data_IF_733657029755
#
_entry.id   IF_733657029755
#
_cell.length_a   1.000
_cell.length_b   1.000
_cell.length_c   1.000
_cell.angle_alpha   90.00
_cell.angle_beta   90.00
_cell.angle_gamma   90.00
#
_symmetry.space_group_name_H-M   'P 1'
#
loop_
_entity.id
_entity.type
_entity.pdbx_description
1 polymer ?
#
# COMPACT_ATOMS: atom_id res chain seq x y z
N UNK A 1 1.83 95.90 -37.40
CA UNK A 1 2.08 95.76 -39.14
C UNK A 1 3.29 94.55 -39.10
N UNK A 2 2.09 93.23 -38.79
CA UNK A 2 2.54 91.89 -39.69
C UNK A 2 3.79 91.77 -39.29
N UNK A 3 4.21 90.54 -38.11
CA UNK A 3 5.30 89.89 -37.86
C UNK A 3 5.00 89.09 -36.59
N UNK A 4 3.64 88.44 -36.58
CA UNK A 4 3.88 87.21 -34.78
C UNK A 4 2.92 86.40 -34.98
N UNK A 5 2.17 86.17 -36.46
CA UNK A 5 1.29 84.62 -36.40
C UNK A 5 1.58 83.90 -37.12
N UNK A 6 3.06 83.90 -38.02
CA UNK A 6 3.07 82.46 -38.20
C UNK A 6 3.85 81.50 -37.67
N UNK A 7 4.71 81.87 -36.67
CA UNK A 7 5.45 80.78 -35.02
C UNK A 7 4.74 79.88 -34.35
N UNK A 8 3.32 80.74 -34.10
CA UNK A 8 2.53 80.41 -33.28
C UNK A 8 1.63 78.92 -33.88
N UNK A 9 1.46 79.63 -35.19
CA UNK A 9 0.90 78.32 -36.07
C UNK A 9 1.29 76.67 -36.54
N UNK A 10 2.52 76.56 -36.30
CA UNK A 10 4.00 75.85 -36.55
C UNK A 10 3.23 74.91 -35.25
N UNK A 11 3.66 75.60 -33.68
CA UNK A 11 3.81 74.82 -32.51
C UNK A 11 2.42 74.26 -32.68
N UNK A 12 1.37 74.79 -32.90
CA UNK A 12 -0.03 74.22 -32.86
C UNK A 12 -0.01 73.13 -33.31
N UNK A 13 0.41 73.01 -34.58
CA UNK A 13 -0.21 72.09 -35.20
C UNK A 13 1.24 70.48 -35.32
N UNK A 14 2.19 71.29 -34.74
CA UNK A 14 3.38 69.84 -34.26
C UNK A 14 2.73 69.26 -32.53
N UNK A 15 1.96 70.28 -31.70
CA UNK A 15 1.73 69.36 -30.66
C UNK A 15 0.31 68.76 -30.90
N UNK A 16 -0.38 68.91 -32.09
CA UNK A 16 -1.65 67.84 -32.35
C UNK A 16 -0.89 67.07 -32.65
N UNK A 17 0.02 66.55 -33.52
CA UNK A 17 0.27 65.11 -33.94
C UNK A 17 0.76 64.59 -32.55
N UNK A 18 1.54 65.55 -31.87
CA UNK A 18 1.89 64.82 -30.59
C UNK A 18 1.12 64.25 -29.34
N UNK A 19 -0.28 65.02 -29.67
CA UNK A 19 -1.13 64.24 -28.85
C UNK A 19 -2.07 63.34 -28.99
N UNK A 20 -2.28 63.33 -30.67
CA UNK A 20 -2.93 62.40 -31.67
C UNK A 20 -2.06 61.04 -31.67
N UNK A 21 -0.60 60.92 -31.50
CA UNK A 21 0.60 59.68 -31.23
C UNK A 21 0.24 59.34 -29.58
N UNK A 22 0.03 60.32 -28.68
CA UNK A 22 0.30 59.76 -26.94
C UNK A 22 -1.22 58.93 -26.90
N UNK A 23 -2.31 59.50 -27.34
CA UNK A 23 -4.14 59.06 -27.00
C UNK A 23 -3.62 57.37 -28.19
N UNK A 24 -3.58 57.41 -29.09
CA UNK A 24 -3.56 56.41 -30.11
C UNK A 24 -2.98 55.15 -29.18
N UNK A 25 -1.33 55.65 -28.69
CA UNK A 25 -0.70 54.67 -27.95
C UNK A 25 -1.14 54.38 -26.65
N UNK A 26 -1.92 54.95 -25.73
CA UNK A 26 -2.53 54.84 -24.46
C UNK A 26 -4.04 53.83 -24.84
N UNK A 27 -4.66 53.91 -26.07
CA UNK A 27 -5.89 52.99 -26.34
C UNK A 27 -4.92 51.88 -26.37
N UNK A 28 -3.94 51.51 -27.40
CA UNK A 28 -3.58 50.30 -28.02
C UNK A 28 -2.71 49.93 -26.53
N UNK A 29 -1.84 50.42 -25.63
CA UNK A 29 -1.88 50.07 -24.84
C UNK A 29 -2.66 49.04 -23.42
N UNK A 30 -3.78 50.27 -23.45
CA UNK A 30 -5.07 49.65 -22.71
C UNK A 30 -5.64 48.02 -23.29
N UNK A 31 -5.60 48.35 -24.57
CA UNK A 31 -6.33 47.02 -25.27
C UNK A 31 -5.06 45.39 -24.92
N UNK A 32 -4.49 46.06 -25.30
CA UNK A 32 -2.87 45.37 -25.16
C UNK A 32 -2.69 44.54 -23.28
N UNK A 33 -3.12 45.26 -22.27
CA UNK A 33 -3.56 45.54 -20.69
C UNK A 33 -4.66 44.62 -20.61
N UNK A 34 -5.59 44.45 -21.90
CA UNK A 34 -7.04 43.97 -21.61
C UNK A 34 -6.53 42.71 -22.29
N UNK A 35 -6.08 42.42 -23.40
CA UNK A 35 -5.85 41.07 -24.07
C UNK A 35 -4.87 40.31 -23.33
N UNK A 36 -4.00 40.81 -22.71
CA UNK A 36 -3.05 40.39 -21.86
C UNK A 36 -3.41 39.84 -20.36
N UNK A 37 -4.53 40.74 -19.98
CA UNK A 37 -5.29 39.90 -18.28
C UNK A 37 -6.20 38.90 -18.96
N UNK A 38 -6.87 39.24 -20.24
CA UNK A 38 -7.74 37.94 -20.65
C UNK A 38 -7.14 36.72 -21.08
N UNK A 39 -5.87 36.71 -21.56
CA UNK A 39 -5.17 35.43 -21.69
C UNK A 39 -4.41 35.19 -20.58
N UNK A 40 -4.13 36.03 -19.90
CA UNK A 40 -3.74 35.43 -17.95
C UNK A 40 -4.93 35.50 -17.37
N UNK A 41 -6.22 35.07 -17.90
CA UNK A 41 -7.05 34.77 -16.98
C UNK A 41 -7.62 33.44 -17.81
N UNK A 42 -7.66 33.18 -19.18
CA UNK A 42 -7.77 31.76 -19.95
C UNK A 42 -6.12 31.09 -19.53
N UNK A 43 -4.95 31.40 -19.12
CA UNK A 43 -3.78 30.55 -18.73
C UNK A 43 -3.61 30.17 -17.15
N UNK A 44 -4.75 30.55 -16.47
CA UNK A 44 -4.67 30.04 -15.05
C UNK A 44 -5.00 28.23 -15.28
N UNK A 45 -3.80 27.63 -14.92
CA UNK A 45 -4.12 26.30 -14.56
C UNK A 45 -6.03 26.18 -13.86
N UNK A 46 -6.41 25.16 -14.69
CA UNK A 46 -7.93 25.23 -14.28
C UNK A 46 -7.20 24.37 -12.75
N UNK A 47 -7.55 25.03 -11.59
CA UNK A 47 -7.09 23.75 -10.03
C UNK A 47 -8.23 22.62 -10.75
N UNK A 48 -8.21 21.53 -10.84
CA UNK A 48 -8.62 20.71 -10.54
C UNK A 48 -8.89 20.42 -9.24
N UNK A 49 -9.27 20.62 -8.05
CA UNK A 49 -9.62 20.22 -6.58
C UNK A 49 -9.69 18.95 -7.14
N UNK A 50 -8.49 18.06 -7.20
CA UNK A 50 -8.68 16.27 -7.02
C UNK A 50 -9.87 16.92 -5.83
N UNK A 51 -10.93 15.84 -6.09
CA UNK A 51 -11.45 15.56 -4.14
C UNK A 51 -10.92 14.85 -3.28
N UNK A 52 -10.96 15.36 -2.12
CA UNK A 52 -9.97 15.07 -1.28
C UNK A 52 -10.49 13.70 -1.41
N UNK A 53 -9.63 12.10 -0.92
CA UNK A 53 -9.90 11.22 -0.79
C UNK A 53 -10.68 11.00 0.48
N UNK A 54 -11.61 9.94 0.76
CA UNK A 54 -12.52 9.57 1.54
C UNK A 54 -11.67 9.00 3.09
N UNK A 55 -10.34 8.39 2.75
CA UNK A 55 -9.39 7.72 3.42
C UNK A 55 -8.31 9.14 4.57
N UNK A 56 -8.42 10.20 3.76
CA UNK A 56 -8.19 11.42 4.58
C UNK A 56 -8.82 12.17 5.94
N UNK A 57 -10.19 11.50 5.23
CA UNK A 57 -11.25 12.09 7.13
C UNK A 57 -10.41 11.57 8.00
N UNK A 58 -10.33 12.11 8.90
CA UNK A 58 -10.21 11.41 10.70
C UNK A 58 -11.37 10.44 10.82
N UNK A 59 -12.36 11.37 10.89
CA UNK A 59 -13.93 10.04 11.20
C UNK A 59 -13.45 8.83 10.58
N UNK A 60 -12.87 8.82 9.32
CA UNK A 60 -13.02 7.65 8.14
C UNK A 60 -11.67 7.03 8.49
N UNK A 61 -10.90 7.33 9.59
CA UNK A 61 -9.72 6.22 9.77
C UNK A 61 -9.46 6.01 10.71
N UNK A 62 -10.65 6.77 12.00
CA UNK A 62 -11.34 6.18 13.51
C UNK A 62 -11.99 4.92 12.74
N UNK A 63 -13.20 5.08 12.31
CA UNK A 63 -13.98 3.79 11.79
C UNK A 63 -12.57 2.69 10.82
N UNK A 64 -11.90 3.10 10.33
CA UNK A 64 -11.38 1.80 9.67
C UNK A 64 -10.27 1.25 10.74
N UNK A 65 -9.62 2.08 11.47
CA UNK A 65 -9.18 1.26 12.77
C UNK A 65 -10.40 0.43 13.24
N UNK A 66 -11.12 1.13 14.01
CA UNK A 66 -12.62 -0.03 14.53
C UNK A 66 -12.67 -0.90 14.12
N UNK A 67 -12.31 -1.02 12.64
CA UNK A 67 -13.30 -2.38 11.81
C UNK A 67 -12.02 -3.26 11.72
N UNK A 68 -10.47 -2.81 11.92
CA UNK A 68 -9.26 -3.29 11.79
C UNK A 68 -9.01 -3.72 13.52
N UNK A 69 -9.37 -3.35 14.60
CA UNK A 69 -9.38 -3.74 15.76
C UNK A 69 -9.85 -4.88 16.18
N UNK A 70 -11.63 -4.79 15.27
CA UNK A 70 -11.90 -5.84 15.89
C UNK A 70 -11.56 -7.41 15.52
N UNK A 71 -11.37 -7.50 14.19
CA UNK A 71 -10.82 -8.90 13.09
C UNK A 71 -9.24 -8.84 13.78
N UNK A 72 -8.52 -7.95 14.31
CA UNK A 72 -7.04 -7.96 14.07
C UNK A 72 -6.16 -9.42 14.75
N UNK A 73 -5.45 -9.98 14.14
CA UNK A 73 -5.41 -11.83 14.23
C UNK A 73 -4.43 -11.69 15.76
N UNK A 74 -4.62 -12.81 15.87
CA UNK A 74 -3.41 -13.57 16.70
C UNK A 74 -2.35 -14.45 16.35
N UNK A 75 -1.12 -13.49 16.17
CA UNK A 75 0.27 -13.86 15.33
C UNK A 75 0.99 -15.47 16.66
N UNK A 76 1.29 -16.14 16.09
CA UNK A 76 2.44 -16.79 16.69
C UNK A 76 3.95 -16.87 15.65
N UNK A 77 4.42 -15.95 16.28
CA UNK A 77 5.83 -15.63 15.52
C UNK A 77 6.91 -16.60 16.13
N UNK A 78 7.03 -17.73 14.95
CA UNK A 78 8.38 -18.28 15.05
C UNK A 78 9.69 -18.15 15.10
N UNK A 79 11.10 -18.33 16.01
CA UNK A 79 11.97 -17.43 16.24
C UNK A 79 13.02 -18.62 15.46
N UNK A 80 13.66 -18.31 14.42
CA UNK A 80 14.89 -18.80 14.12
C UNK A 80 16.06 -18.23 14.55
N UNK A 81 16.95 -18.86 14.12
CA UNK A 81 18.39 -18.67 14.65
C UNK A 81 19.17 -17.06 14.73
N UNK A 82 18.32 -16.01 14.40
CA UNK A 82 18.39 -14.66 14.47
C UNK A 82 17.08 -14.12 15.09
N UNK A 83 16.46 -14.47 16.14
CA UNK A 83 15.08 -13.93 16.71
C UNK A 83 14.76 -12.50 16.54
N UNK A 84 15.73 -11.09 16.78
CA UNK A 84 15.19 -10.31 16.37
C UNK A 84 14.95 -9.85 14.95
N UNK A 85 15.60 -10.76 14.08
CA UNK A 85 15.03 -10.89 12.34
C UNK A 85 13.81 -11.03 12.05
N UNK A 86 13.38 -11.48 13.02
CA UNK A 86 12.09 -12.55 13.08
C UNK A 86 10.65 -11.55 13.36
N UNK A 87 11.07 -10.63 14.58
CA UNK A 87 9.98 -9.61 15.41
C UNK A 87 9.04 -8.86 14.13
N UNK A 88 8.16 -8.53 14.40
CA UNK A 88 7.52 -8.23 13.86
C UNK A 88 7.21 -6.36 14.14
N UNK A 89 7.13 -5.79 13.16
CA UNK A 89 7.86 -4.12 13.81
C UNK A 89 7.08 -3.29 12.48
N UNK A 90 7.36 -1.65 12.47
CA UNK A 90 6.83 -1.58 11.63
C UNK A 90 8.55 -0.90 10.55
N UNK A 91 7.97 -0.49 9.59
CA UNK A 91 8.94 -0.52 8.61
C UNK A 91 10.39 0.49 8.78
N UNK A 92 9.92 1.99 9.54
CA UNK A 92 10.27 2.72 9.98
C UNK A 92 11.31 2.82 11.49
N UNK A 93 10.90 1.67 11.94
CA UNK A 93 11.78 1.42 13.19
C UNK A 93 12.97 1.88 13.34
N UNK A 94 13.79 2.62 12.57
CA UNK A 94 14.62 3.49 13.03
C UNK A 94 14.92 4.69 12.74
N UNK A 95 13.61 4.94 12.75
CA UNK A 95 13.29 6.60 12.45
C UNK A 95 13.22 7.06 11.13
N UNK A 96 13.57 6.85 9.68
CA UNK A 96 13.85 6.64 8.53
C UNK A 96 12.70 5.71 7.69
N UNK A 97 12.46 6.04 6.50
CA UNK A 97 11.64 5.44 5.47
C UNK A 97 12.80 4.95 4.27
N UNK A 98 14.09 4.52 4.25
CA UNK A 98 14.71 3.91 3.88
C UNK A 98 14.75 2.88 4.02
N UNK A 99 14.43 1.77 2.60
CA UNK A 99 14.49 0.36 2.66
C UNK A 99 16.00 -0.07 2.78
N UNK A 100 17.16 0.33 2.21
CA UNK A 100 18.57 -0.34 2.19
C UNK A 100 19.10 0.01 3.54
N UNK A 101 18.96 0.40 4.46
CA UNK A 101 19.68 -0.08 5.78
C UNK A 101 19.01 -0.73 6.81
N UNK A 102 17.95 -1.53 6.55
CA UNK A 102 17.00 -2.02 7.29
C UNK A 102 17.46 -3.38 7.81
N UNK A 103 18.30 -3.97 6.92
CA UNK A 103 19.21 -5.27 7.21
C UNK A 103 20.57 -5.02 8.20
N UNK A 104 20.71 -3.82 7.89
CA UNK A 104 21.98 -3.60 9.29
C UNK A 104 21.03 -3.26 10.55
N UNK A 105 20.42 -2.15 10.71
CA UNK A 105 20.09 -1.63 11.79
C UNK A 105 19.10 -2.62 12.43
N UNK A 106 18.85 -3.52 12.32
CA UNK A 106 18.10 -4.57 13.14
C UNK A 106 18.46 -5.07 14.24
N UNK A 107 19.92 -5.25 13.99
CA UNK A 107 21.32 -5.78 15.36
C UNK A 107 21.34 -4.91 16.60
N UNK A 108 21.20 -3.14 15.64
CA UNK A 108 21.19 -2.19 17.01
C UNK A 108 20.43 -2.04 17.56
N UNK A 109 20.40 -2.27 18.63
CA UNK A 109 19.67 -2.43 20.13
C UNK A 109 19.13 -0.86 20.54
N UNK A 110 19.38 0.57 19.98
CA UNK A 110 19.29 1.58 19.98
C UNK A 110 17.56 1.79 18.95
N UNK A 111 17.36 0.95 18.06
CA UNK A 111 16.35 0.86 17.41
C UNK A 111 15.63 -0.31 18.10
N UNK A 112 14.36 0.49 18.88
CA UNK A 112 13.56 -0.58 19.65
C UNK A 112 12.53 -1.53 18.37
N UNK A 113 12.05 -2.24 18.28
CA UNK A 113 11.64 -3.42 17.39
C UNK A 113 10.04 -3.56 17.98
N UNK A 114 9.44 -2.15 18.02
CA UNK A 114 8.11 -2.28 18.77
C UNK A 114 6.99 -2.69 18.02
N UNK A 115 6.32 -3.67 18.29
CA UNK A 115 5.02 -4.33 17.82
C UNK A 115 4.21 -3.68 17.12
N UNK A 116 4.04 -3.21 15.72
CA UNK A 116 3.43 -2.78 15.04
C UNK A 116 2.76 -3.89 13.61
N UNK A 117 1.55 -3.97 13.52
CA UNK A 117 0.57 -4.44 12.63
C UNK A 117 0.01 -3.32 11.57
N UNK A 118 0.42 -3.73 10.19
CA UNK A 118 -0.09 -2.65 9.24
C UNK A 118 -1.55 -3.32 8.63
N UNK A 119 -2.52 -2.30 8.40
CA UNK A 119 -3.71 -2.26 7.97
C UNK A 119 -3.99 -1.67 7.12
N UNK A 120 -5.48 -2.01 6.19
CA UNK A 120 -6.31 -1.74 5.17
C UNK A 120 -7.68 -2.44 5.37
N UNK A 121 -8.24 -1.32 5.21
CA UNK A 121 -10.26 -1.61 4.69
C UNK A 121 -10.81 -1.23 3.70
N UNK A 122 -11.64 -1.90 3.03
CA UNK A 122 -12.58 -1.86 2.09
C UNK A 122 -13.31 -2.31 2.48
N UNK A 123 -14.68 -2.09 1.92
CA UNK A 123 -16.15 -2.31 2.75
C UNK A 123 -16.92 -2.58 1.16
N UNK A 124 -17.82 -3.72 1.48
CA UNK A 124 -18.91 -3.78 -0.16
C UNK A 124 -20.36 -4.05 1.36
N UNK A 125 -21.80 -3.83 0.39
CA UNK A 125 -22.65 -3.76 1.46
C UNK A 125 -22.86 -5.19 2.31
N UNK A 126 -22.07 -6.14 2.13
CA UNK A 126 -21.82 -7.19 3.03
C UNK A 126 -21.15 -7.74 3.86
N UNK A 127 -19.98 -7.16 3.51
CA UNK A 127 -18.09 -7.36 4.11
C UNK A 127 -17.84 -6.45 4.38
N UNK A 128 -17.28 -6.34 5.37
CA UNK A 128 -15.69 -5.54 5.72
C UNK A 128 -14.42 -7.07 5.11
N UNK A 129 -13.44 -6.22 4.37
CA UNK A 129 -12.08 -6.71 4.12
C UNK A 129 -10.94 -5.76 5.01
N UNK A 130 -10.11 -6.87 5.37
CA UNK A 130 -9.57 -6.20 6.22
C UNK A 130 -8.08 -6.44 5.96
N UNK A 131 -7.18 -6.21 5.35
CA UNK A 131 -5.57 -6.34 5.12
C UNK A 131 -5.20 -6.38 5.92
N UNK A 132 -4.08 -7.26 6.57
CA UNK A 132 -2.91 -7.16 7.84
C UNK A 132 -1.62 -7.18 7.15
N UNK A 133 -0.75 -6.45 7.28
CA UNK A 133 1.12 -6.79 6.65
C UNK A 133 1.74 -6.86 7.87
N UNK A 134 2.47 -7.71 8.09
CA UNK A 134 3.60 -8.02 9.21
C UNK A 134 5.23 -7.82 8.36
N UNK A 135 5.58 -6.69 8.87
CA UNK A 135 6.89 -6.19 8.28
C UNK A 135 7.89 -6.89 9.40
N UNK A 136 9.04 -7.33 9.01
CA UNK A 136 10.32 -8.06 9.33
C UNK A 136 11.70 -7.18 8.70
N UNK A 137 12.38 -6.88 9.39
CA UNK A 137 13.26 -6.10 8.87
C UNK A 137 14.47 -6.56 7.40
N UNK A 138 14.29 -8.55 7.62
CA UNK A 138 15.56 -9.21 6.79
C UNK A 138 14.53 -10.70 6.61
N UNK A 139 14.20 -10.97 5.65
CA UNK A 139 14.13 -12.51 5.64
C UNK A 139 15.40 -12.73 5.33
N UNK A 140 15.99 -14.12 6.28
CA UNK A 140 17.26 -14.67 6.36
C UNK A 140 17.18 -16.05 5.99
N UNK A 141 15.78 -16.62 5.45
CA UNK A 141 16.24 -18.19 4.82
C UNK A 141 17.06 -18.75 3.60
N UNK A 142 17.49 -19.63 3.59
CA UNK A 142 18.36 -20.06 2.54
C UNK A 142 20.16 -19.21 3.02
N UNK A 143 20.47 -18.34 3.47
CA UNK A 143 21.60 -17.95 3.89
C UNK A 143 22.35 -16.74 3.04
N UNK A 144 23.09 -15.84 3.16
CA UNK A 144 23.43 -14.74 2.29
C UNK A 144 24.07 -15.19 1.17
N UNK A 145 25.29 -16.18 0.96
CA UNK A 145 26.08 -16.11 0.68
C UNK A 145 25.24 -17.17 -1.10
N UNK A 146 24.82 -17.91 -0.98
CA UNK A 146 23.76 -18.62 -1.77
C UNK A 146 23.07 -17.38 -2.59
N UNK A 147 22.15 -16.53 -1.63
CA UNK A 147 21.31 -15.74 -2.68
C UNK A 147 21.96 -14.40 -3.63
N UNK A 148 23.15 -13.65 -2.73
CA UNK A 148 24.55 -12.97 -3.42
C UNK A 148 25.12 -13.80 -4.78
N UNK A 149 25.02 -14.99 -4.72
CA UNK A 149 25.56 -15.89 -5.97
C UNK A 149 24.69 -16.05 -6.89
N UNK A 150 23.25 -16.49 -7.00
CA UNK A 150 22.15 -16.71 -7.95
C UNK A 150 21.76 -14.69 -8.14
N UNK A 151 21.48 -14.33 -7.51
CA UNK A 151 21.66 -12.57 -8.30
C UNK A 151 22.66 -12.38 -9.12
N UNK A 152 23.83 -12.39 -8.57
CA UNK A 152 24.99 -12.19 -9.74
C UNK A 152 24.88 -13.13 -10.93
N UNK A 153 24.67 -14.27 -11.12
CA UNK A 153 24.56 -15.00 -12.10
C UNK A 153 23.28 -14.50 -13.11
N UNK A 154 22.15 -14.00 -12.09
CA UNK A 154 21.29 -13.75 -13.09
C UNK A 154 21.30 -12.42 -13.69
N UNK A 155 22.12 -11.12 -13.14
CA UNK A 155 22.42 -10.53 -13.34
C UNK A 155 23.46 -10.12 -14.72
N UNK A 156 24.35 -11.25 -14.80
CA UNK A 156 25.45 -11.67 -15.87
C UNK A 156 24.32 -12.09 -17.13
N UNK A 157 23.23 -13.40 -16.91
CA UNK A 157 22.49 -13.93 -17.85
C UNK A 157 21.69 -12.66 -18.40
N UNK A 158 21.19 -12.16 -17.91
CA UNK A 158 19.75 -10.89 -18.16
C UNK A 158 21.00 -9.86 -19.37
N UNK A 159 22.42 -9.57 -19.22
CA UNK A 159 22.91 -8.90 -20.43
C UNK A 159 22.76 -9.50 -21.74
N UNK A 160 22.30 -11.02 -21.22
CA UNK A 160 22.46 -11.84 -22.62
C UNK A 160 20.75 -12.02 -23.16
N UNK A 161 20.17 -12.09 -22.75
CA UNK A 161 18.85 -12.46 -23.27
C UNK A 161 17.59 -11.38 -22.29
N UNK A 162 16.25 -10.52 -23.55
CA UNK A 162 15.07 -9.96 -22.84
C UNK A 162 14.47 -10.60 -22.73
N UNK A 163 13.88 -11.08 -21.11
CA UNK A 163 12.85 -11.40 -20.72
C UNK A 163 13.09 -12.09 -19.30
N UNK A 164 11.61 -12.07 -18.61
CA UNK A 164 12.11 -12.80 -16.92
C UNK A 164 12.98 -13.87 -16.56
N UNK A 165 13.81 -13.74 -16.25
CA UNK A 165 15.64 -14.11 -15.98
C UNK A 165 15.40 -15.43 -15.20
N UNK A 166 14.19 -15.11 -14.57
CA UNK A 166 13.99 -16.56 -13.17
C UNK A 166 13.00 -17.75 -14.03
N UNK A 167 11.82 -16.89 -14.76
CA UNK A 167 11.38 -17.60 -15.01
C UNK A 167 10.77 -18.65 -14.03
N UNK A 168 10.19 -18.49 -12.98
CA UNK A 168 9.99 -18.99 -11.34
C UNK A 168 11.20 -20.02 -10.73
N UNK A 169 12.49 -20.06 -10.93
CA UNK A 169 13.60 -20.50 -10.37
C UNK A 169 13.84 -19.55 -9.16
N UNK A 170 13.89 -18.22 -9.44
CA UNK A 170 14.01 -17.21 -8.12
C UNK A 170 13.04 -17.74 -6.80
N UNK A 171 11.63 -17.63 -7.22
CA UNK A 171 10.72 -17.91 -6.42
C UNK A 171 10.86 -19.40 -5.88
N UNK A 172 11.51 -20.58 -6.28
CA UNK A 172 11.63 -21.94 -5.66
C UNK A 172 13.13 -21.91 -4.78
N UNK A 173 13.52 -20.81 -4.90
CA UNK A 173 15.42 -21.16 -3.95
C UNK A 173 14.86 -20.09 -3.21
N UNK A 174 14.97 -20.90 -1.81
CA UNK A 174 14.91 -19.65 -0.50
C UNK A 174 15.45 -19.02 -0.63
N UNK A 175 15.78 -17.44 -0.52
CA UNK A 175 17.10 -16.71 -0.85
C UNK A 175 16.65 -15.55 0.03
N UNK A 176 17.49 -15.27 1.12
CA UNK A 176 17.51 -14.14 1.92
C UNK A 176 17.52 -13.00 0.75
N UNK A 177 16.64 -11.93 1.65
CA UNK A 177 16.83 -10.39 1.28
C UNK A 177 16.19 -9.52 2.51
N UNK A 178 16.86 -8.21 2.22
CA UNK A 178 16.41 -7.26 3.19
C UNK A 178 14.57 -6.65 2.66
N UNK A 179 14.84 -6.17 4.14
CA UNK A 179 12.80 -5.94 3.94
C UNK A 179 12.27 -7.13 4.33
N UNK A 180 10.95 -7.74 4.80
CA UNK A 180 9.89 -8.64 4.25
C UNK A 180 9.07 -8.19 4.74
N UNK A 181 7.83 -8.34 3.76
CA UNK A 181 6.04 -7.82 4.02
C UNK A 181 5.23 -9.29 4.24
N UNK A 182 5.26 -9.19 4.92
CA UNK A 182 3.83 -10.91 4.53
C UNK A 182 2.26 -10.53 5.19
N UNK A 183 1.65 -11.24 5.00
CA UNK A 183 0.81 -11.15 5.65
C UNK A 183 -1.23 -11.94 5.36
N UNK A 184 -2.19 -11.55 5.47
CA UNK A 184 -3.28 -11.82 5.77
C UNK A 184 -4.29 -10.89 5.41
N UNK A 185 -6.02 -11.67 4.53
CA UNK A 185 -6.91 -10.68 4.64
C UNK A 185 -7.95 -11.39 5.33
N UNK A 186 -8.40 -10.84 5.88
CA UNK A 186 -9.89 -11.48 6.59
C UNK A 186 -10.80 -10.24 6.51
N UNK A 187 -12.04 -11.26 6.26
CA UNK A 187 -13.25 -11.30 5.49
C UNK A 187 -14.33 -11.48 6.69
N UNK A 188 -14.85 -10.27 6.88
CA UNK A 188 -15.95 -10.66 7.43
C UNK A 188 -17.52 -10.13 7.01
N UNK A 189 -18.57 -10.92 7.12
CA UNK A 189 -20.08 -11.33 7.21
C UNK A 189 -21.12 -9.57 8.29
N UNK A 190 -20.78 -8.58 7.58
CA UNK A 190 -21.88 -7.62 8.41
C UNK A 190 -22.81 -7.93 8.98
N UNK A 191 -23.22 -7.48 10.06
CA UNK A 191 -24.13 -7.84 10.62
C UNK A 191 -25.01 -6.13 11.39
N UNK A 192 -25.45 -5.04 10.35
CA UNK A 192 -25.45 -4.15 10.72
C UNK A 192 -24.54 -2.91 10.03
N UNK A 193 -23.99 -1.92 10.80
CA UNK A 193 -23.60 -1.19 10.58
C UNK A 193 -22.18 -1.14 11.99
N UNK A 194 -22.29 -1.79 12.31
CA UNK A 194 -21.09 -2.45 13.53
C UNK A 194 -20.50 -3.19 13.69
N UNK A 195 -19.27 -2.66 13.52
CA UNK A 195 -18.29 -4.13 13.23
C UNK A 195 -18.31 -5.17 14.40
N UNK A 196 -19.01 -4.88 16.00
CA UNK A 196 -18.89 -5.90 16.74
C UNK A 196 -20.15 -6.85 16.19
N UNK A 197 -20.88 -6.92 15.40
CA UNK A 197 -22.07 -7.60 14.58
C UNK A 197 -21.44 -8.69 13.87
N UNK A 198 -20.13 -8.36 13.51
CA UNK A 198 -19.68 -8.87 12.07
C UNK A 198 -19.16 -10.38 12.40
N UNK A 199 -19.29 -11.40 11.45
CA UNK A 199 -18.55 -12.27 11.45
C UNK A 199 -17.77 -12.79 10.68
N UNK A 200 -16.36 -12.96 11.01
CA UNK A 200 -15.82 -13.99 9.65
C UNK A 200 -15.98 -14.86 9.20
N UNK A 201 -15.82 -15.00 8.04
CA UNK A 201 -16.30 -15.91 7.03
C UNK A 201 -15.12 -16.73 6.07
N UNK A 202 -14.31 -15.66 6.14
CA UNK A 202 -12.93 -16.72 5.13
C UNK A 202 -11.67 -15.37 5.57
N UNK A 203 -10.68 -16.12 5.63
CA UNK A 203 -9.28 -15.94 6.18
C UNK A 203 -8.45 -16.37 4.73
N UNK A 204 -7.82 -15.49 3.96
CA UNK A 204 -6.36 -16.01 2.89
C UNK A 204 -5.11 -15.09 3.82
N UNK A 205 -4.24 -16.05 3.26
CA UNK A 205 -2.80 -15.82 4.25
C UNK A 205 -1.79 -16.33 2.75
N UNK A 206 -0.65 -15.08 2.91
CA UNK A 206 0.63 -15.15 1.94
C UNK A 206 1.41 -16.14 2.46
N UNK A 207 1.75 -17.35 1.79
CA UNK A 207 3.21 -17.75 2.20
C UNK A 207 3.80 -18.30 1.05
N UNK A 208 5.03 -17.63 0.80
CA UNK A 208 6.16 -18.18 -0.40
C UNK A 208 5.27 -18.13 -1.51
N UNK A 209 4.78 -16.87 -1.87
CA UNK A 209 3.82 -16.39 -2.75
C UNK A 209 3.05 -17.12 -3.48
N UNK A 210 2.07 -18.07 -2.65
CA UNK A 210 1.21 -18.73 -2.22
C UNK A 210 -0.42 -17.63 -1.35
N UNK A 211 -1.48 -17.71 -1.94
CA UNK A 211 -2.88 -17.38 -1.26
C UNK A 211 -3.15 -19.00 -0.82
N UNK A 212 -3.32 -19.23 0.50
CA UNK A 212 -4.08 -19.87 1.40
C UNK A 212 -4.93 -19.79 1.81
N UNK A 213 -5.91 -20.64 1.56
CA UNK A 213 -7.54 -20.09 1.79
C UNK A 213 -8.60 -21.34 3.20
N UNK A 214 -8.65 -20.30 3.78
CA UNK A 214 -9.55 -20.75 5.10
C UNK A 214 -10.70 -20.41 5.65
N UNK A 215 -11.45 -21.20 5.98
CA UNK A 215 -12.84 -20.78 7.09
C UNK A 215 -12.58 -21.08 8.33
N UNK A 216 -13.15 -20.43 9.19
CA UNK A 216 -13.00 -20.08 10.26
C UNK A 216 -13.89 -21.80 10.89
N UNK A 217 -14.98 -22.42 10.15
CA UNK A 217 -15.46 -23.80 10.31
C UNK A 217 -16.44 -24.04 8.80
N UNK A 218 -16.69 -25.66 8.81
CA UNK A 218 -17.03 -25.83 7.53
C UNK A 218 -16.04 -26.42 6.61
N UNK A 219 -16.71 -26.73 5.09
CA UNK A 219 -15.30 -27.79 4.05
C UNK A 219 -14.35 -26.78 3.56
N UNK A 220 -13.46 -27.15 3.85
CA UNK A 220 -11.92 -26.60 2.85
C UNK A 220 -11.15 -26.73 4.27
N UNK A 221 -10.15 -26.04 4.14
CA UNK A 221 -8.90 -25.53 5.37
C UNK A 221 -9.67 -24.83 6.66
N UNK A 222 -9.32 -25.42 7.25
CA UNK A 222 -9.52 -24.42 8.97
C UNK A 222 -8.80 -23.73 9.37
N UNK A 223 -9.49 -22.87 9.93
CA UNK A 223 -8.53 -21.92 10.83
C UNK A 223 -9.26 -21.52 12.10
N UNK A 224 -8.26 -21.44 13.27
CA UNK A 224 -8.51 -21.73 14.99
C UNK A 224 -9.04 -19.85 15.27
N UNK A 225 -9.84 -19.72 15.81
CA UNK A 225 -9.77 -18.09 15.89
C UNK A 225 -10.07 -18.01 17.16
N UNK A 226 -10.43 -17.32 18.13
CA UNK A 226 -9.81 -15.90 19.37
C UNK A 226 -11.41 -15.22 19.14
N UNK A 227 -12.31 -15.38 19.59
CA UNK A 227 -13.50 -14.73 18.72
C UNK A 227 -13.81 -14.68 17.45
N UNK A 228 -13.57 -13.13 16.68
CA UNK A 228 -13.35 -12.96 15.57
C UNK A 228 -11.74 -12.97 14.83
N UNK A 229 -10.98 -13.03 15.82
CA UNK A 229 -9.75 -12.92 16.12
C UNK A 229 -9.04 -14.21 15.31
N UNK A 230 -8.08 -14.67 14.02
CA UNK A 230 -7.42 -15.54 13.00
C UNK A 230 -6.56 -16.28 14.29
N UNK A 231 -5.93 -16.89 14.70
CA UNK A 231 -4.92 -17.69 15.01
C UNK A 231 -3.87 -17.76 14.06
N UNK A 232 -2.98 -16.95 13.56
CA UNK A 232 -1.75 -17.52 12.44
C UNK A 232 -0.48 -17.78 13.03
N UNK A 233 -0.35 -19.01 12.02
CA UNK A 233 1.37 -18.88 12.49
C UNK A 233 2.46 -18.05 11.21
N UNK A 234 3.67 -17.49 12.14
CA UNK A 234 4.61 -17.20 10.80
C UNK A 234 5.85 -17.75 10.91
N UNK A 235 6.26 -18.30 10.22
CA UNK A 235 7.53 -19.09 9.86
C UNK A 235 8.20 -18.71 9.79
N UNK A 236 9.43 -18.73 10.86
CA UNK A 236 10.94 -18.33 11.29
C UNK A 236 11.61 -18.11 9.62
N UNK A 237 12.56 -17.03 9.74
CA UNK A 237 13.36 -16.77 8.38
C UNK A 237 12.79 -16.04 7.16
N UNK A 238 11.87 -16.77 6.62
CA UNK A 238 11.13 -16.64 5.33
C UNK A 238 9.61 -16.26 6.02
N UNK A 239 9.06 -15.65 6.95
CA UNK A 239 8.13 -15.45 6.99
C UNK A 239 6.37 -15.62 6.42
N UNK A 240 6.22 -16.67 6.17
CA UNK A 240 5.16 -17.44 5.37
C UNK A 240 4.14 -17.29 6.47
N UNK A 241 2.72 -17.10 5.80
CA UNK A 241 1.93 -16.52 7.19
C UNK A 241 0.98 -18.08 6.84
N UNK A 242 0.42 -18.90 7.81
CA UNK A 242 -0.17 -20.17 7.53
C UNK A 242 -1.47 -20.04 8.92
N UNK A 243 -2.44 -21.06 8.91
CA UNK A 243 -3.21 -20.80 10.11
C UNK A 243 -2.07 -21.68 11.14
N UNK A 244 -2.68 -21.47 12.61
CA UNK A 244 -1.89 -21.63 13.65
C UNK A 244 -2.81 -23.12 13.58
N UNK A 245 -1.64 -24.35 13.81
CA UNK A 245 -2.03 -25.75 14.27
C UNK A 245 -1.02 -25.75 15.64
N UNK A 246 -0.26 -25.56 15.84
CA UNK A 246 0.42 -25.35 17.34
C UNK A 246 1.23 -27.28 17.41
N UNK A 247 0.91 -27.91 16.61
CA UNK A 247 1.57 -29.15 16.46
C UNK A 247 3.52 -28.81 16.35
N UNK A 248 3.86 -29.86 16.84
CA UNK A 248 5.36 -29.89 16.64
C UNK A 248 6.10 -30.08 14.89
N UNK A 249 5.49 -30.28 14.16
CA UNK A 249 5.45 -30.05 13.05
C UNK A 249 5.89 -28.37 12.10
N UNK A 250 4.69 -27.90 12.46
CA UNK A 250 4.95 -26.54 12.42
C UNK A 250 5.27 -25.69 13.13
N UNK A 251 5.68 -26.66 14.36
CA UNK A 251 6.94 -25.65 15.29
C UNK A 251 8.13 -25.91 15.13
N UNK A 252 8.59 -26.93 13.97
CA UNK A 252 10.06 -27.86 14.23
C UNK A 252 10.84 -26.81 13.89
N UNK A 253 10.68 -25.82 12.84
CA UNK A 253 11.91 -24.53 12.21
C UNK A 253 11.65 -23.64 13.51
N UNK A 254 10.93 -23.68 14.68
CA UNK A 254 11.30 -22.27 15.72
C UNK A 254 11.91 -22.66 16.83
N UNK A 255 13.53 -22.82 16.45
CA UNK A 255 13.77 -23.21 17.53
C UNK A 255 14.49 -22.18 19.04
N UNK A 256 14.26 -20.99 18.67
CA UNK A 256 14.08 -20.31 19.87
C UNK A 256 12.99 -19.89 20.51
N UNK A 257 11.85 -20.58 20.38
CA UNK A 257 10.51 -20.90 20.71
C UNK A 257 9.87 -19.73 19.42
N UNK A 258 9.22 -19.70 20.20
CA UNK A 258 7.36 -18.56 19.45
C UNK A 258 6.92 -17.46 20.14
N UNK A 259 7.09 -16.21 19.47
CA UNK A 259 6.03 -15.16 20.02
C UNK A 259 4.82 -14.87 19.57
N UNK A 260 3.68 -14.72 20.78
CA UNK A 260 2.72 -14.35 20.64
C UNK A 260 2.20 -13.03 20.51
N UNK A 261 1.99 -12.33 19.38
CA UNK A 261 1.72 -11.43 19.74
C UNK A 261 0.02 -10.94 19.29
N UNK A 262 -0.37 -10.17 20.08
CA UNK A 262 -2.13 -10.08 20.05
C UNK A 262 -2.33 -8.30 20.35
N UNK A 263 -3.31 -7.88 19.48
CA UNK A 263 -3.87 -6.54 19.68
C UNK A 263 -3.82 -6.16 21.05
N UNK A 264 -3.46 -5.32 21.34
CA UNK A 264 -3.60 -4.53 22.97
C UNK A 264 -4.00 -2.85 22.48
N UNK A 265 -3.47 -2.24 21.84
CA UNK A 265 -3.14 -1.04 21.68
C UNK A 265 -2.43 -0.34 21.91
N UNK A 266 -1.41 -0.95 22.13
CA UNK A 266 0.03 -0.52 22.88
C UNK A 266 1.09 -1.23 21.79
N UNK A 267 1.95 -1.10 20.94
CA UNK A 267 3.30 -1.34 20.55
C UNK A 267 4.42 -1.84 21.60
N UNK A 268 4.24 -3.08 22.08
CA UNK A 268 5.60 -3.52 23.49
C UNK A 268 6.76 -4.05 22.20
N UNK A 269 7.96 -3.50 22.83
CA UNK A 269 9.35 -4.04 22.54
C UNK A 269 9.54 -5.95 22.86
N UNK A 270 9.56 -6.60 22.16
CA UNK A 270 9.81 -7.69 22.12
C UNK A 270 11.23 -8.17 23.10
N UNK A 271 11.91 -7.21 22.97
CA UNK A 271 13.47 -6.93 24.11
C UNK A 271 13.17 -6.72 25.58
N UNK A 272 12.35 -6.28 25.51
CA UNK A 272 12.12 -5.27 26.93
C UNK A 272 11.10 -6.03 27.59
N UNK A 273 10.36 -7.28 27.13
CA UNK A 273 9.58 -8.03 27.95
C UNK A 273 10.18 -9.43 27.78
N UNK A 274 10.07 -10.31 29.24
CA UNK A 274 10.53 -11.78 29.39
C UNK A 274 9.38 -12.71 28.96
N UNK A 275 8.26 -12.03 28.87
CA UNK A 275 6.90 -12.57 28.39
C UNK A 275 6.97 -12.98 26.70
N UNK A 276 6.94 -14.23 26.41
CA UNK A 276 6.55 -14.86 25.27
C UNK A 276 5.25 -13.74 24.85
N UNK A 277 4.55 -13.22 25.14
CA UNK A 277 3.23 -12.46 24.58
C UNK A 277 3.76 -11.13 24.35
N UNK A 278 3.60 -10.41 23.74
CA UNK A 278 3.93 -9.17 22.97
C UNK A 278 2.64 -8.46 22.36
N UNK A 279 2.36 -7.07 22.93
CA UNK A 279 1.71 -6.38 22.63
C UNK A 279 1.48 -5.67 20.98
N UNK A 280 0.28 -5.64 20.59
CA UNK A 280 0.69 -4.81 19.35
C UNK A 280 0.04 -3.70 19.04
N UNK A 281 0.08 -2.68 18.11
CA UNK A 281 -0.69 -1.36 17.45
C UNK A 281 -1.15 -1.45 16.22
N UNK A 282 -1.79 -1.20 15.92
CA UNK A 282 -2.32 -0.72 14.31
C UNK A 282 -1.82 0.37 13.77
N UNK A 283 -1.27 0.61 12.29
CA UNK A 283 -0.75 1.35 11.62
C UNK A 283 -1.31 1.21 10.05
N UNK A 284 -2.16 2.49 9.74
CA UNK A 284 -2.48 2.46 8.42
C UNK A 284 -1.92 2.27 7.13
N UNK A 285 -1.82 1.80 6.46
CA UNK A 285 -1.27 1.21 5.24
C UNK A 285 -1.48 2.31 4.23
N UNK A 286 -2.51 3.04 4.33
CA UNK A 286 -2.93 4.17 3.65
C UNK A 286 -2.34 5.30 3.62
N UNK A 287 -2.56 5.84 4.53
CA UNK A 287 -1.23 7.09 5.80
C UNK A 287 0.38 6.77 5.41
N UNK A 288 1.11 5.91 5.56
CA UNK A 288 2.25 4.86 5.55
C UNK A 288 2.94 4.62 4.26
N UNK A 289 2.42 3.37 4.19
CA UNK A 289 3.35 2.43 3.10
C UNK A 289 2.65 3.15 1.63
N UNK A 290 1.36 3.28 1.56
CA UNK A 290 0.89 3.98 0.14
C UNK A 290 1.24 5.11 -0.20
N UNK A 291 1.26 5.78 0.71
CA UNK A 291 1.41 7.74 0.64
C UNK A 291 3.16 7.61 0.30
N UNK A 292 3.80 6.77 0.50
CA UNK A 292 5.34 6.50 0.19
C UNK A 292 5.46 5.99 -1.05
N UNK A 293 4.37 5.25 -1.80
CA UNK A 293 4.39 4.71 -2.78
C UNK A 293 3.98 5.35 -4.41
N UNK A 294 3.01 6.36 -3.89
CA UNK A 294 3.01 7.34 -4.94
C UNK A 294 3.77 8.10 -5.89
N UNK A 295 4.91 8.22 -5.37
CA UNK A 295 6.16 8.99 -6.26
C UNK A 295 6.90 8.00 -7.29
N UNK A 296 6.12 6.32 -7.17
CA UNK A 296 7.00 5.40 -7.89
C UNK A 296 8.27 4.72 -7.32
N UNK A 297 9.57 4.91 -7.46
CA UNK A 297 11.23 4.69 -6.93
C UNK A 297 11.27 6.02 -6.08
N UNK A 298 11.64 5.29 -5.34
CA UNK A 298 11.92 6.61 -3.60
C UNK A 298 13.17 5.60 -2.82
N UNK A 299 13.41 6.44 -1.73
CA UNK A 299 14.30 5.43 -0.25
C UNK A 299 13.65 4.48 0.41
N UNK A 300 12.27 4.50 -0.24
CA UNK A 300 11.43 3.47 0.65
C UNK A 300 11.54 2.24 -0.31
N UNK A 301 11.36 2.66 -1.93
CA UNK A 301 11.03 1.59 -3.22
C UNK A 301 11.70 1.57 -4.15
N UNK A 302 12.30 0.44 -4.41
CA UNK A 302 13.43 0.14 -4.80
C UNK A 302 12.86 0.46 -6.62
N UNK A 303 11.57 -0.61 -7.14
CA UNK A 303 11.43 -0.69 -8.20
C UNK A 303 9.77 0.36 -8.45
N UNK A 304 8.92 0.26 -9.30
CA UNK A 304 8.16 0.46 -9.55
C UNK A 304 7.59 -0.53 -10.67
N UNK A 305 5.94 -0.29 -10.74
CA UNK A 305 5.11 -0.69 -11.26
C UNK A 305 4.12 0.25 -11.72
N UNK A 306 3.96 0.29 -13.41
CA UNK A 306 2.61 0.71 -13.84
C UNK A 306 1.52 -0.14 -14.04
N UNK A 307 0.34 0.18 -12.97
CA UNK A 307 -0.50 -0.82 -12.86
C UNK A 307 -1.64 -0.72 -14.00
N UNK A 308 -2.22 -1.70 -14.53
CA UNK A 308 -3.28 -1.28 -15.73
C UNK A 308 -4.74 -0.40 -14.80
N UNK A 309 -5.68 -0.48 -15.62
CA UNK A 309 -6.95 -0.27 -15.52
C UNK A 309 -7.51 -1.37 -14.74
N UNK A 310 -8.46 -1.02 -13.56
CA UNK A 310 -9.17 -2.40 -12.70
C UNK A 310 -10.48 -1.64 -13.10
N UNK A 311 -11.12 -2.50 -13.44
CA UNK A 311 -12.66 -2.73 -13.51
C UNK A 311 -13.20 -3.17 -12.44
N UNK A 312 -14.01 -2.65 -11.86
CA UNK A 312 -14.69 -2.98 -10.41
C UNK A 312 -16.16 -2.54 -10.44
N UNK A 313 -16.57 -3.20 -9.68
CA UNK A 313 -18.36 -3.22 -9.38
C UNK A 313 -18.48 -1.55 -7.92
N UNK A 314 -18.79 -0.76 -8.22
CA UNK A 314 -19.34 0.15 -6.98
C UNK A 314 -20.79 0.28 -6.52
N UNK A 315 -21.12 -0.29 -5.45
CA UNK A 315 -22.55 0.51 -4.86
C UNK A 315 -22.76 2.27 -4.82
N UNK A 316 -23.72 2.83 -5.78
CA UNK A 316 -23.84 4.57 -5.23
C UNK A 316 -24.93 4.35 -3.72
N UNK A 317 -25.08 6.14 -3.37
CA UNK A 317 -26.14 6.17 -2.58
C UNK A 317 -27.42 5.54 -2.41
N UNK A 318 -27.68 5.81 -3.94
CA UNK A 318 -29.02 5.07 -4.26
C UNK A 318 -29.21 3.53 -4.10
N UNK A 319 -28.47 2.72 -4.20
CA UNK A 319 -28.30 1.41 -3.81
C UNK A 319 -28.18 0.64 -5.19
N UNK A 320 -27.58 1.56 -5.68
CA UNK A 320 -27.14 0.76 -7.57
C UNK A 320 -25.88 0.68 -7.84
N UNK A 321 -25.86 -0.96 -8.49
CA UNK A 321 -24.50 -1.30 -8.61
C UNK A 321 -24.22 -0.68 -9.96
N UNK A 322 -22.85 -0.31 -10.41
CA UNK A 322 -22.05 -0.02 -11.62
C UNK A 322 -21.05 -0.80 -12.00
N UNK A 323 -20.34 -0.62 -13.03
CA UNK A 323 -19.29 -1.10 -13.57
C UNK A 323 -17.95 0.43 -13.24
N UNK A 324 -17.55 0.38 -12.72
CA UNK A 324 -16.60 1.88 -13.05
C UNK A 324 -15.15 1.09 -13.12
N UNK A 325 -14.16 1.55 -14.33
CA UNK A 325 -12.77 2.11 -14.64
C UNK A 325 -12.07 2.78 -13.26
N UNK A 326 -10.70 2.29 -13.29
CA UNK A 326 -9.91 2.83 -11.46
C UNK A 326 -8.52 3.18 -12.25
N UNK A 327 -8.04 4.10 -12.57
CA UNK A 327 -6.85 4.12 -13.37
C UNK A 327 -6.07 4.33 -11.88
N UNK A 328 -4.87 3.70 -11.68
CA UNK A 328 -3.80 3.17 -10.09
C UNK A 328 -3.11 4.21 -10.92
N UNK A 329 -2.40 3.44 -12.15
CA UNK A 329 -1.21 4.74 -12.37
C UNK A 329 0.40 3.44 -11.73
N UNK A 330 1.40 4.64 -12.03
CA UNK A 330 2.47 4.10 -11.12
C UNK A 330 2.68 4.22 -10.18
N UNK A 331 3.19 3.11 -9.54
CA UNK A 331 3.23 2.90 -7.87
C UNK A 331 4.92 1.95 -7.40
N UNK A 332 5.42 2.41 -6.59
CA UNK A 332 6.63 1.87 -5.83
C UNK A 332 6.00 0.73 -5.90
N UNK A 333 6.73 -0.65 -6.20
CA UNK A 333 6.15 -1.92 -6.37
C UNK A 333 7.03 -2.86 -5.38
N UNK A 334 8.48 -3.16 -4.82
CA UNK A 334 9.09 -4.02 -4.23
C UNK A 334 9.53 -2.41 -3.13
N UNK A 335 9.99 -2.82 -1.92
CA UNK A 335 10.86 -2.32 -1.25
C UNK A 335 12.03 -2.23 -1.30
N UNK A 336 13.06 -0.67 -1.17
CA UNK A 336 14.86 -0.78 -1.96
C UNK A 336 14.65 -1.91 -0.99
N UNK A 337 16.09 -2.82 -1.12
CA UNK A 337 16.75 -3.52 -0.17
C UNK A 337 18.00 -4.13 -1.19
N UNK A 338 19.15 -3.57 -0.26
CA UNK A 338 20.61 -4.02 -1.08
C UNK A 338 21.11 -5.30 -0.95
N UNK A 339 20.72 -5.73 0.24
CA UNK A 339 21.45 -7.21 1.08
C UNK A 339 20.80 -7.88 0.62
N UNK A 340 21.12 -9.44 0.30
CA UNK A 340 20.92 -10.63 -0.36
C UNK A 340 20.12 -10.56 -1.04
N UNK A 341 18.77 -10.99 -2.27
CA UNK A 341 18.23 -10.62 -2.94
C UNK A 341 17.68 -9.32 -3.10
N UNK A 342 18.05 -8.02 -4.48
CA UNK A 342 17.95 -7.04 -4.37
C UNK A 342 16.29 -6.72 -4.48
N UNK A 343 15.82 -6.01 -3.91
CA UNK A 343 14.39 -5.45 -3.95
C UNK A 343 13.66 -6.56 -4.18
N UNK A 344 13.43 -7.20 -3.20
CA UNK A 344 12.68 -8.65 -3.17
C UNK A 344 11.35 -8.58 -2.64
N UNK A 345 11.77 -7.98 -1.03
CA UNK A 345 10.30 -7.93 -0.50
C UNK A 345 9.07 -7.01 -1.44
N UNK A 346 7.82 -7.34 -0.99
CA UNK A 346 6.88 -6.61 -1.96
C UNK A 346 5.85 -5.92 -0.89
N UNK A 347 5.24 -5.27 -1.15
CA UNK A 347 4.16 -4.13 -0.43
C UNK A 347 2.51 -5.01 -1.11
N UNK A 348 1.73 -4.70 -0.33
CA UNK A 348 0.46 -5.65 -0.63
C UNK A 348 0.01 -5.39 -1.68
N UNK A 349 -0.38 -4.41 -2.58
CA UNK A 349 -0.22 -4.22 -4.11
C UNK A 349 0.35 -4.73 -4.76
N UNK A 350 1.49 -5.62 -4.49
CA UNK A 350 2.45 -6.32 -5.44
C UNK A 350 2.79 -7.82 -5.29
N UNK A 351 2.19 -7.50 -3.93
CA UNK A 351 1.90 -9.54 -3.63
C UNK A 351 0.71 -9.80 -4.80
N UNK A 352 1.44 -11.25 -5.35
CA UNK A 352 0.74 -12.50 -5.95
C UNK A 352 0.82 -13.67 -5.61
N UNK A 353 0.12 -14.36 -6.09
CA UNK A 353 0.06 -16.15 -6.15
C UNK A 353 0.63 -16.64 -7.16
N UNK A 354 1.62 -17.24 -6.81
CA UNK A 354 2.31 -18.13 -8.21
C UNK A 354 1.72 -19.44 -9.02
N UNK A 355 0.30 -19.85 -8.46
CA UNK A 355 -0.10 -20.59 -8.52
C UNK A 355 -1.78 -19.81 -10.14
N UNK A 356 -1.61 -18.86 -9.82
CA UNK A 356 -2.43 -17.42 -10.77
C UNK A 356 -1.72 -16.46 -11.73
N UNK A 357 -1.25 -17.09 -12.68
CA UNK A 357 0.00 -16.05 -13.14
C UNK A 357 -0.78 -15.50 -14.25
N UNK A 358 -2.21 -15.57 -14.82
CA UNK A 358 -2.53 -15.12 -15.48
C UNK A 358 -3.40 -13.61 -14.84
N UNK A 359 -3.14 -13.66 -13.85
CA UNK A 359 -4.23 -12.62 -12.67
C UNK A 359 -3.32 -11.22 -12.59
N UNK A 360 -4.27 -10.43 -12.66
CA UNK A 360 -3.32 -8.82 -12.64
C UNK A 360 -2.77 -8.74 -11.28
N UNK A 361 -1.57 -8.47 -11.28
CA UNK A 361 -0.57 -7.80 -10.07
C UNK A 361 -1.86 -6.80 -9.00
N UNK A 362 -1.41 -7.48 -7.95
CA UNK A 362 -1.83 -6.83 -7.19
C UNK A 362 -3.81 -6.54 -6.55
N UNK A 363 -4.12 -7.72 -7.49
CA UNK A 363 -5.55 -7.73 -7.42
C UNK A 363 -6.10 -8.25 -6.38
N UNK A 364 -5.11 -8.83 -5.44
CA UNK A 364 -6.11 -9.54 -4.12
C UNK A 364 -6.26 -8.35 -3.60
N UNK A 365 -5.19 -6.94 -3.49
CA UNK A 365 -4.65 -5.84 -2.50
C UNK A 365 -6.14 -5.01 -2.74
N UNK A 366 -6.40 -4.32 -4.03
CA UNK A 366 -7.09 -3.88 -4.96
C UNK A 366 -8.68 -4.23 -4.76
N UNK A 367 -8.75 -4.87 -5.27
CA UNK A 367 -10.04 -5.83 -5.83
C UNK A 367 -10.17 -7.47 -4.80
N UNK A 368 -10.56 -7.01 -3.79
CA UNK A 368 -10.34 -8.19 -2.59
C UNK A 368 -11.60 -8.99 -2.94
N UNK A 369 -12.59 -8.21 -2.93
CA UNK A 369 -13.71 -8.73 -3.10
C UNK A 369 -14.23 -9.87 -4.58
N UNK A 370 -13.79 -9.22 -5.37
CA UNK A 370 -13.83 -10.47 -6.66
C UNK A 370 -12.92 -11.56 -6.67
N UNK A 371 -11.60 -11.28 -5.56
CA UNK A 371 -10.98 -12.58 -5.36
C UNK A 371 -11.63 -13.33 -4.38
N UNK A 372 -12.08 -12.99 -3.60
CA UNK A 372 -12.48 -13.86 -2.41
C UNK A 372 -13.86 -14.57 -3.03
N UNK A 373 -14.62 -13.72 -3.94
CA UNK A 373 -15.58 -14.44 -4.23
C UNK A 373 -15.49 -15.46 -5.30
N UNK A 374 -14.66 -15.14 -6.03
CA UNK A 374 -13.79 -16.40 -7.15
C UNK A 374 -13.07 -17.72 -5.94
N UNK A 375 -12.11 -17.46 -5.41
CA UNK A 375 -11.61 -18.39 -4.34
C UNK A 375 -12.59 -19.54 -3.50
N UNK A 376 -13.66 -19.15 -3.57
CA UNK A 376 -14.63 -19.42 -2.62
C UNK A 376 -15.55 -20.21 -3.32
N UNK A 377 -15.78 -19.63 -4.50
CA UNK A 377 -17.12 -20.31 -5.33
C UNK A 377 -18.34 -19.40 -5.28
N UNK A 378 -18.43 -18.15 -4.31
CA UNK A 378 -19.19 -17.65 -3.80
C UNK A 378 -20.63 -16.84 -4.93
N UNK A 379 -21.82 -17.07 -4.14
CA UNK A 379 -22.54 -16.57 -5.16
C UNK A 379 -23.43 -15.00 -4.81
N UNK A 380 -24.52 -15.09 -5.43
CA UNK A 380 -25.28 -13.59 -5.41
C UNK A 380 -25.45 -12.58 -3.58
N UNK A 381 -25.66 -13.73 -2.66
CA UNK A 381 -25.52 -13.10 -1.00
C UNK A 381 -24.30 -12.51 -0.67
N UNK A 382 -23.39 -13.14 -1.58
CA UNK A 382 -21.73 -12.00 -1.57
C UNK A 382 -21.79 -11.08 -2.56
N UNK A 383 -21.97 -9.81 -1.94
CA UNK A 383 -21.43 -8.54 -2.87
C UNK A 383 -19.99 -8.08 -2.81
N UNK A 384 -19.93 -8.19 -4.33
CA UNK A 384 -18.22 -7.64 -4.67
C UNK A 384 -18.36 -6.04 -5.47
N UNK A 385 -19.51 -5.44 -4.67
CA UNK A 385 -19.30 -3.86 -5.11
C UNK A 385 -19.46 -2.78 -3.58
N UNK A 386 -18.59 -2.28 -3.74
CA UNK A 386 -17.68 -1.42 -3.02
C UNK A 386 -18.67 -0.45 -2.38
N UNK A 387 -18.60 -0.32 -1.56
CA UNK A 387 -19.40 0.92 -0.70
C UNK A 387 -17.88 2.04 -0.45
N UNK A 388 -16.86 1.06 -0.27
CA UNK A 388 -15.66 2.08 0.28
C UNK A 388 -14.81 1.20 -0.43
N UNK A 389 -13.86 1.90 -1.01
CA UNK A 389 -12.34 1.19 -1.57
C UNK A 389 -11.28 2.61 -1.28
N UNK A 390 -10.37 3.02 -0.31
CA UNK A 390 -9.49 4.02 -0.81
C UNK A 390 -8.75 4.09 -1.86
N UNK A 391 -8.27 2.94 -1.99
CA UNK A 391 -7.03 2.73 -3.27
C UNK A 391 -7.78 3.28 -4.87
N UNK A 392 -8.80 3.34 -4.45
CA UNK A 392 -10.24 2.76 -6.10
C UNK A 392 -10.74 3.77 -5.91
N UNK A 393 -10.69 5.34 -4.63
CA UNK A 393 -11.31 6.13 -4.35
C UNK A 393 -13.03 6.44 -4.69
N UNK A 394 -13.28 5.64 -4.03
CA UNK A 394 -14.65 4.69 -3.69
C UNK A 394 -14.96 5.12 -2.49
N UNK A 395 -16.25 5.93 -2.48
CA UNK A 395 -17.07 6.37 -1.27
C UNK A 395 -18.68 6.93 -1.28
N UNK A 396 -19.30 5.59 -0.38
CA UNK A 396 -20.86 6.06 -0.91
C UNK A 396 -21.23 6.56 0.62
N UNK A 397 -20.32 7.38 1.16
CA UNK A 397 -20.58 7.70 2.34
C UNK A 397 -20.83 9.41 2.29
#
# INVERSE_FOLDING_TARGET
MKRSDHFLSNLRSLMILLHLNASCCAALFVILLIALAAVAQETRPRRTTTAANPADSPERQARDRQIAIQFAPVLYQGLGSHPRSDYVTNFDYDGDWKGDNNWKNVDNKRYPLRAYVYFSVSETSTHYFVHYAFFHPRDYKGGLVKSTLLETLLREGIKHAGGDPTGGLADDVALSHENDLEGCLVVAEKSGEDPAGATVQFVETLAHNRYLKYRPAGAGETIQMKGQRPLLFIEPKGHGVYAYTGDGAQLKDSINGTLVYSYTGQAEDPDATDSRSVGYDLIPIYTTLWKNAQSGENDTYGESLDYKVFSVLIRNLKGEDSTVERQIGTLGSAFRGSVGFKNKARPPWAWFDQMEKDRPRGEWFFDPAAVIARHFNLGKSFSSAYIYNPYLNVSSY
#
